data_IF_078292373168
#
_entry.id   IF_078292373168
#
_cell.length_a   1.000
_cell.length_b   1.000
_cell.length_c   1.000
_cell.angle_alpha   90.00
_cell.angle_beta   90.00
_cell.angle_gamma   90.00
#
_symmetry.space_group_name_H-M   'P 1'
#
loop_
_entity.id
_entity.type
_entity.pdbx_description
1 polymer ?
#
# COMPACT_ATOMS: atom_id res chain seq x y z
N UNK A 1 16.38 5.32 19.17
CA UNK A 1 14.94 5.10 19.28
C UNK A 1 14.47 4.15 18.29
N UNK A 2 13.18 2.96 18.34
CA UNK A 2 12.73 2.51 17.31
C UNK A 2 11.85 3.33 16.19
N UNK A 3 11.86 3.37 15.06
CA UNK A 3 11.18 4.49 14.03
C UNK A 3 9.67 3.79 14.31
N UNK A 4 8.80 4.80 14.69
CA UNK A 4 7.29 4.71 14.60
C UNK A 4 6.53 4.62 13.27
N UNK A 5 6.02 3.59 13.07
CA UNK A 5 5.41 3.39 11.64
C UNK A 5 3.57 3.28 12.28
N UNK A 6 3.30 3.82 10.97
CA UNK A 6 1.24 3.97 10.98
C UNK A 6 1.13 3.10 9.57
N UNK A 7 0.21 2.38 9.82
CA UNK A 7 -0.21 1.19 8.87
C UNK A 7 -1.41 1.54 8.37
N UNK A 8 -1.87 1.50 7.02
CA UNK A 8 -3.30 1.56 6.73
C UNK A 8 -3.39 0.68 5.77
N UNK A 9 -4.86 0.03 6.48
CA UNK A 9 -5.45 -1.71 5.88
C UNK A 9 -6.08 -1.48 5.22
N UNK A 10 -6.83 -2.01 4.23
CA UNK A 10 -7.94 -2.02 3.35
C UNK A 10 -8.85 -3.07 4.39
N UNK A 11 -9.08 -4.01 4.79
CA UNK A 11 -9.42 -5.03 5.37
C UNK A 11 -8.84 -5.09 7.12
N UNK A 12 -9.83 -6.04 7.77
CA UNK A 12 -9.32 -6.74 9.00
C UNK A 12 -8.81 -7.74 8.89
N UNK A 13 -8.30 -8.79 7.91
CA UNK A 13 -6.71 -9.80 8.33
C UNK A 13 -6.17 -9.18 7.90
N UNK A 14 -5.86 -8.70 6.86
CA UNK A 14 -4.57 -7.32 6.21
C UNK A 14 -3.58 -6.55 7.23
N UNK A 15 -4.89 -6.26 8.47
CA UNK A 15 -4.46 -5.57 9.44
C UNK A 15 -4.15 -6.37 10.86
N UNK A 16 -4.80 -7.33 10.98
CA UNK A 16 -4.10 -8.15 11.90
C UNK A 16 -2.90 -8.90 11.56
N UNK A 17 -2.92 -8.85 10.67
CA UNK A 17 -0.97 -10.08 9.89
C UNK A 17 -0.11 -9.10 10.30
N UNK A 18 -0.49 -8.03 9.34
CA UNK A 18 0.39 -6.99 9.86
C UNK A 18 0.98 -6.62 11.07
N UNK A 19 0.32 -6.17 11.97
CA UNK A 19 0.36 -6.13 13.57
C UNK A 19 0.61 -7.15 14.13
N UNK A 20 0.34 -8.49 13.47
CA UNK A 20 1.25 -9.74 14.66
C UNK A 20 2.89 -9.82 14.08
N UNK A 21 3.03 -9.28 12.86
CA UNK A 21 4.57 -9.52 12.23
C UNK A 21 5.71 -7.98 12.86
N UNK A 22 4.49 -7.03 13.40
CA UNK A 22 5.31 -5.83 14.20
C UNK A 22 5.72 -6.28 15.99
N UNK A 23 4.50 -6.80 16.23
CA UNK A 23 4.59 -7.60 17.29
C UNK A 23 5.41 -8.64 18.14
N UNK A 24 5.33 -9.46 16.89
CA UNK A 24 6.09 -10.23 17.07
C UNK A 24 8.02 -10.31 16.96
N UNK A 25 8.32 -8.49 16.66
CA UNK A 25 9.58 -7.96 16.75
C UNK A 25 9.71 -7.01 17.85
N UNK A 26 9.05 -7.03 18.38
CA UNK A 26 8.93 -6.76 20.09
C UNK A 26 8.41 -5.23 19.83
N UNK A 27 7.89 -4.53 18.76
CA UNK A 27 6.92 -3.10 18.61
C UNK A 27 5.79 -3.02 19.71
N UNK A 28 5.75 -2.55 20.26
CA UNK A 28 4.33 -2.33 20.68
C UNK A 28 3.19 -1.42 19.85
N UNK A 29 2.55 -2.61 19.48
CA UNK A 29 0.98 -2.24 18.12
C UNK A 29 -0.18 -2.43 18.56
N UNK A 30 -0.97 -1.56 18.19
CA UNK A 30 -2.39 -1.76 18.46
C UNK A 30 -3.28 -1.43 17.20
N UNK A 31 -4.47 -1.83 16.70
CA UNK A 31 -5.13 -2.05 15.97
C UNK A 31 -6.43 -1.39 16.35
N UNK A 32 -6.81 -0.55 15.20
CA UNK A 32 -7.50 0.92 15.01
C UNK A 32 -8.82 0.45 14.40
N UNK A 33 -10.12 0.41 14.44
CA UNK A 33 -11.44 -0.29 13.76
C UNK A 33 -12.04 1.36 13.32
N UNK A 34 -12.20 2.42 13.88
CA UNK A 34 -12.35 3.60 13.96
C UNK A 34 -11.63 4.78 13.94
N UNK A 35 -11.77 5.09 12.56
CA UNK A 35 -10.62 6.77 12.47
C UNK A 35 -10.58 7.75 13.58
N UNK A 36 -11.43 7.88 13.92
CA UNK A 36 -11.98 9.08 15.17
C UNK A 36 -11.11 9.11 15.65
N UNK A 37 -10.83 7.42 16.39
CA UNK A 37 -10.12 7.20 17.75
C UNK A 37 -8.26 7.18 17.37
N UNK A 38 -8.01 7.47 16.23
CA UNK A 38 -6.68 7.69 16.43
C UNK A 38 -5.95 9.20 17.02
N UNK A 39 -6.42 9.79 17.58
CA UNK A 39 -6.33 11.26 18.09
C UNK A 39 -5.71 11.09 19.64
N UNK A 40 -6.62 9.30 19.88
CA UNK A 40 -6.86 9.09 21.92
C UNK A 40 -5.29 7.85 21.43
N UNK A 41 -4.66 7.36 20.52
CA UNK A 41 -3.78 6.49 20.86
C UNK A 41 -2.60 7.23 21.44
N UNK A 42 -1.62 6.35 22.38
CA UNK A 42 -0.84 7.02 23.30
C UNK A 42 0.35 7.04 22.63
N UNK A 43 1.48 8.38 22.93
CA UNK A 43 2.29 8.10 22.07
C UNK A 43 3.60 7.06 22.71
N UNK A 44 3.26 6.14 23.41
CA UNK A 44 4.12 4.93 23.48
C UNK A 44 4.28 4.02 22.42
N UNK A 45 2.80 4.06 21.93
CA UNK A 45 2.95 3.02 20.85
C UNK A 45 3.91 3.25 19.65
N UNK A 46 4.64 2.01 19.51
CA UNK A 46 5.59 2.39 18.22
C UNK A 46 4.60 1.94 16.69
N UNK A 47 3.55 1.20 17.00
CA UNK A 47 3.12 0.89 15.57
C UNK A 47 1.85 0.86 16.06
N UNK A 48 0.57 1.87 15.06
CA UNK A 48 -0.92 1.52 14.42
C UNK A 48 -0.98 1.19 13.49
N UNK A 49 -2.28 -0.08 13.36
CA UNK A 49 -2.88 -0.12 12.59
C UNK A 49 -3.91 0.60 12.40
N UNK A 50 -4.75 1.35 11.25
CA UNK A 50 -5.92 1.27 11.08
C UNK A 50 -6.32 0.99 9.87
N UNK A 51 -7.50 -0.16 10.20
CA UNK A 51 -8.18 -0.80 9.50
C UNK A 51 -9.17 0.20 8.88
N UNK A 52 -9.56 0.40 7.49
CA UNK A 52 -10.47 0.90 6.50
C UNK A 52 -11.91 0.17 6.67
N UNK A 53 -11.36 -0.93 6.42
CA UNK A 53 -12.59 -2.07 5.98
C UNK A 53 -13.03 -0.93 4.48
N UNK A 54 -12.00 -1.26 4.12
CA UNK A 54 -12.61 -0.45 2.48
C UNK A 54 -12.03 -1.29 1.14
N UNK A 55 -11.74 -2.40 1.18
CA UNK A 55 -11.78 -3.51 0.03
C UNK A 55 -12.48 -3.77 -1.01
N UNK A 56 -13.95 -3.60 -0.33
CA UNK A 56 -15.73 -3.63 -0.79
C UNK A 56 -16.04 -2.16 -1.08
N UNK A 57 -15.57 -1.40 -0.62
CA UNK A 57 -16.32 -0.17 -0.81
C UNK A 57 -16.23 0.26 -2.37
N UNK A 58 -17.60 1.06 -2.48
CA UNK A 58 -16.66 2.70 -3.42
C UNK A 58 -15.77 2.84 -3.66
N UNK A 59 -15.12 3.20 -4.45
CA UNK A 59 -13.84 4.23 -4.65
C UNK A 59 -13.20 5.39 -4.02
N UNK A 60 -15.03 6.16 -4.17
CA UNK A 60 -14.56 7.52 -3.17
C UNK A 60 -14.66 7.30 -1.93
N UNK A 61 -15.27 6.34 -1.36
CA UNK A 61 -15.93 6.41 0.00
C UNK A 61 -14.26 5.65 0.44
N UNK A 62 -13.70 4.49 -0.29
CA UNK A 62 -12.14 4.02 0.11
C UNK A 62 -11.43 5.66 0.33
N UNK A 63 -11.33 6.31 -0.72
CA UNK A 63 -10.45 7.35 -0.90
C UNK A 63 -10.94 8.06 0.28
N UNK A 64 -11.76 8.41 0.76
CA UNK A 64 -12.21 9.42 1.21
C UNK A 64 -11.65 8.77 3.40
N UNK A 65 -11.56 7.39 3.36
CA UNK A 65 -11.43 6.70 4.85
C UNK A 65 -9.93 6.59 4.31
N UNK A 66 -9.19 6.46 3.81
CA UNK A 66 -7.76 6.75 3.45
C UNK A 66 -7.14 7.72 3.85
N UNK A 67 -7.73 9.03 3.02
CA UNK A 67 -7.89 10.39 3.46
C UNK A 67 -7.74 10.83 4.98
N UNK A 68 -8.61 10.62 5.44
CA UNK A 68 -8.99 10.77 7.07
C UNK A 68 -8.14 10.40 7.72
N UNK A 69 -7.90 9.30 7.33
CA UNK A 69 -6.56 8.18 8.13
C UNK A 69 -5.29 8.53 8.35
N UNK A 70 -4.93 8.93 6.92
CA UNK A 70 -3.46 9.54 6.73
C UNK A 70 -3.41 11.04 7.20
N UNK A 71 -4.68 12.02 7.17
CA UNK A 71 -4.44 13.23 8.04
C UNK A 71 -4.24 13.15 9.44
N UNK A 72 -4.59 12.36 10.13
CA UNK A 72 -4.93 12.31 11.36
C UNK A 72 -3.46 11.25 11.83
N UNK A 73 -2.87 10.46 11.07
CA UNK A 73 -1.92 9.88 11.55
C UNK A 73 -0.81 11.12 11.08
N UNK A 74 -0.56 11.82 9.91
CA UNK A 74 0.34 13.11 9.69
C UNK A 74 0.21 13.87 10.78
N UNK A 75 -0.58 14.06 11.34
CA UNK A 75 -0.33 14.84 12.85
C UNK A 75 0.13 14.23 13.92
N UNK A 76 0.52 12.93 13.71
CA UNK A 76 1.36 12.75 15.37
C UNK A 76 2.87 11.96 14.71
N UNK A 77 3.85 11.49 15.72
CA UNK A 77 4.56 11.16 15.71
C UNK A 77 5.01 9.70 15.27
N UNK A 78 4.93 9.76 13.56
CA UNK A 78 5.00 8.47 13.00
C UNK A 78 5.81 8.99 11.78
N UNK A 79 6.96 7.98 11.74
CA UNK A 79 7.94 8.62 10.71
C UNK A 79 7.34 7.92 9.62
N UNK A 80 6.97 7.16 8.93
CA UNK A 80 6.46 6.09 7.89
C UNK A 80 4.98 5.93 7.99
N UNK A 81 4.36 6.07 6.71
CA UNK A 81 2.78 5.63 6.63
C UNK A 81 3.46 4.47 5.47
N UNK A 82 2.70 3.39 5.94
CA UNK A 82 2.64 2.11 5.24
C UNK A 82 1.02 2.17 5.22
N UNK A 83 1.03 2.03 3.20
CA UNK A 83 -0.48 1.25 3.17
C UNK A 83 -0.24 0.06 2.50
N UNK A 84 -0.88 -0.29 3.64
CA UNK A 84 -0.76 -2.14 2.97
C UNK A 84 -2.28 -1.96 2.02
N UNK A 85 -1.40 -3.01 1.53
CA UNK A 85 -2.85 -3.71 0.21
C UNK A 85 -3.28 -5.17 0.46
N UNK A 86 -3.96 -5.81 -0.27
CA UNK A 86 -4.06 -7.15 -0.52
C UNK A 86 -3.00 -7.59 -1.83
N UNK A 87 -1.96 -8.37 -1.39
CA UNK A 87 -0.79 -9.22 -2.01
C UNK A 87 -1.53 -9.39 -3.74
N UNK A 88 -2.74 -9.92 -3.97
CA UNK A 88 -3.40 -10.03 -5.17
C UNK A 88 -4.63 -8.83 -5.76
N UNK A 89 -3.62 -7.77 -5.44
CA UNK A 89 -4.64 -6.51 -5.64
C UNK A 89 -5.98 -6.09 -5.75
N UNK A 90 -6.68 -7.04 -5.30
CA UNK A 90 -7.94 -6.29 -4.62
C UNK A 90 -8.43 -5.17 -3.96
N UNK A 91 -9.47 -4.96 -4.38
CA UNK A 91 -10.34 -3.43 -4.16
C UNK A 91 -9.55 -2.06 -4.98
N UNK A 92 -9.76 -0.74 -3.68
CA UNK A 92 -9.52 0.20 -4.46
C UNK A 92 -8.07 0.55 -4.24
N UNK A 93 -6.82 -0.11 -4.72
CA UNK A 93 -5.85 0.60 -4.79
C UNK A 93 -5.16 1.44 -5.35
N UNK A 94 -5.84 1.99 -6.45
CA UNK A 94 -5.24 3.20 -6.26
C UNK A 94 -6.22 4.45 -5.74
N UNK A 95 -7.22 4.52 -5.63
CA UNK A 95 -8.30 5.45 -4.81
C UNK A 95 -7.29 5.72 -3.42
N UNK A 96 -7.20 4.52 -2.85
CA UNK A 96 -6.61 4.34 -1.41
C UNK A 96 -4.96 5.02 -1.32
N UNK A 97 -4.38 4.75 -2.47
CA UNK A 97 -2.84 5.46 -2.36
C UNK A 97 -3.24 6.77 -2.58
N UNK A 98 -3.81 7.11 -3.73
CA UNK A 98 -4.60 8.44 -3.85
C UNK A 98 -4.72 9.39 -2.47
N UNK A 99 -6.04 9.07 -1.50
CA UNK A 99 -6.38 9.39 -0.18
C UNK A 99 -4.89 9.74 0.55
N UNK A 100 -4.19 8.32 0.38
CA UNK A 100 -3.27 8.25 1.70
C UNK A 100 -2.33 9.51 1.19
N UNK A 101 -2.06 9.67 -0.41
CA UNK A 101 -0.92 10.68 -0.74
C UNK A 101 -1.32 12.41 -0.23
N UNK A 102 -2.84 12.23 -0.24
CA UNK A 102 -3.55 13.81 -0.05
C UNK A 102 -3.48 14.25 1.04
N UNK A 103 -4.27 12.84 2.02
CA UNK A 103 -4.22 13.02 3.09
C UNK A 103 -2.93 13.47 4.20
N UNK A 104 -1.98 12.74 3.84
CA UNK A 104 -0.96 12.71 4.44
C UNK A 104 0.28 13.81 4.07
N UNK A 105 -0.18 14.45 2.74
CA UNK A 105 0.44 15.19 1.80
C UNK A 105 1.87 14.96 1.97
N UNK A 106 1.56 13.70 0.74
CA UNK A 106 2.91 13.01 0.25
C UNK A 106 2.79 12.99 -1.22
N UNK A 107 4.52 13.45 -1.93
CA UNK A 107 4.77 13.77 -2.70
C UNK A 107 5.55 12.48 -4.02
N UNK A 108 5.61 11.48 -2.72
CA UNK A 108 5.64 10.37 -3.57
C UNK A 108 5.29 8.95 -2.89
N UNK A 109 4.67 7.94 -3.16
CA UNK A 109 4.23 6.67 -3.09
C UNK A 109 5.18 5.87 -3.75
N UNK A 110 5.57 4.40 -3.24
CA UNK A 110 6.37 3.12 -3.85
C UNK A 110 5.41 2.19 -3.37
N UNK A 111 4.95 1.25 -4.70
CA UNK A 111 4.07 0.47 -4.85
C UNK A 111 4.88 -1.08 -4.93
N UNK A 112 5.00 -1.54 -3.85
CA UNK A 112 5.37 -2.87 -4.15
C UNK A 112 5.24 -4.56 -3.91
N UNK A 113 4.26 -4.95 -4.25
CA UNK A 113 3.27 -5.97 -3.78
C UNK A 113 3.60 -7.46 -4.01
N UNK A 114 5.27 -7.81 -4.48
CA UNK A 114 5.73 -8.70 -4.82
C UNK A 114 5.82 -9.85 -3.11
N UNK A 115 4.94 -10.54 -2.71
CA UNK A 115 5.72 -11.36 -1.56
C UNK A 115 5.79 -13.01 -1.84
N UNK A 116 6.92 -12.97 -2.13
CA UNK A 116 7.74 -14.47 -3.36
C UNK A 116 7.32 -15.50 -1.96
N UNK A 117 7.54 -15.95 -0.75
CA UNK A 117 7.90 -16.37 0.05
C UNK A 117 6.00 -17.16 0.10
N UNK A 118 4.94 -16.31 -0.41
CA UNK A 118 4.03 -16.60 -0.47
C UNK A 118 3.19 -16.95 -2.28
N UNK A 119 4.31 -17.01 -3.01
CA UNK A 119 4.66 -17.06 -4.25
C UNK A 119 3.70 -15.87 -5.29
N UNK A 120 4.04 -14.92 -4.53
CA UNK A 120 3.42 -13.45 -5.54
C UNK A 120 4.69 -12.69 -5.80
N UNK A 121 4.90 -12.82 -7.42
CA UNK A 121 5.59 -11.76 -8.00
C UNK A 121 5.14 -11.01 -8.52
N UNK A 122 6.05 -9.77 -8.72
CA UNK A 122 6.05 -8.57 -9.18
C UNK A 122 7.21 -8.50 -10.89
N UNK A 123 7.06 -8.91 -12.38
CA UNK A 123 7.75 -9.21 -13.19
C UNK A 123 7.27 -8.65 -14.51
N UNK A 124 8.18 -7.09 -14.81
CA UNK A 124 7.76 -6.53 -15.84
C UNK A 124 6.37 -5.71 -15.76
N UNK A 125 6.49 -5.28 -14.51
CA UNK A 125 5.06 -4.74 -13.89
C UNK A 125 3.80 -5.01 -13.82
N UNK A 126 4.03 -6.65 -14.11
CA UNK A 126 2.74 -7.68 -14.16
C UNK A 126 3.18 -8.08 -12.82
N UNK A 127 1.82 -8.44 -11.86
CA UNK A 127 1.47 -9.08 -10.60
C UNK A 127 1.42 -10.71 -11.06
N UNK A 128 2.09 -11.49 -10.54
CA UNK A 128 1.86 -13.19 -10.23
C UNK A 128 2.05 -13.38 -9.46
N UNK A 129 0.38 -15.15 -9.22
CA UNK A 129 0.57 -16.06 -8.23
C UNK A 129 0.56 -17.03 -9.04
N UNK A 130 1.31 -17.75 -7.95
CA UNK A 130 2.30 -19.19 -8.16
C UNK A 130 2.55 -19.13 -10.02
N UNK A 131 3.18 -18.35 -10.59
CA UNK A 131 3.52 -17.85 -11.69
C UNK A 131 2.39 -18.30 -12.73
N UNK A 132 1.12 -17.48 -12.55
CA UNK A 132 -0.29 -17.39 -13.37
C UNK A 132 -0.27 -16.11 -13.33
N UNK A 133 -0.22 -15.14 -14.20
CA UNK A 133 -0.50 -13.58 -14.35
C UNK A 133 -1.87 -13.53 -13.78
N UNK A 134 -1.77 -12.82 -12.56
CA UNK A 134 -3.40 -12.15 -11.63
C UNK A 134 -4.48 -12.16 -12.67
N UNK A 135 -4.81 -11.38 -13.91
CA UNK A 135 -5.91 -11.64 -14.17
C UNK A 135 -6.36 -12.70 -14.99
N UNK A 136 -5.29 -13.90 -14.67
CA UNK A 136 -5.75 -15.31 -15.38
C UNK A 136 -6.19 -16.86 -13.93
N UNK A 137 -6.15 -15.80 -12.60
CA UNK A 137 -6.08 -16.66 -11.78
C UNK A 137 -7.41 -16.67 -11.39
N UNK A 138 -7.99 -17.59 -10.15
CA UNK A 138 -9.54 -17.26 -9.59
C UNK A 138 -10.00 -15.91 -8.83
N UNK A 139 -8.88 -14.69 -8.56
CA UNK A 139 -9.25 -13.95 -7.74
C UNK A 139 -9.52 -12.85 -9.30
N UNK A 140 -9.34 -13.11 -10.45
CA UNK A 140 -10.18 -12.48 -11.49
C UNK A 140 -11.75 -12.59 -11.29
N UNK A 141 -12.00 -13.64 -10.90
CA UNK A 141 -13.46 -13.96 -10.76
C UNK A 141 -14.15 -13.82 -9.36
N UNK A 142 -13.34 -12.90 -8.43
CA UNK A 142 -14.00 -12.48 -7.16
C UNK A 142 -15.12 -11.99 -7.13
N UNK A 143 -16.15 -12.52 -6.65
CA UNK A 143 -17.73 -11.41 -6.53
C UNK A 143 -17.95 -10.12 -6.21
N UNK A 144 -16.75 -9.96 -5.76
CA UNK A 144 -17.13 -8.18 -5.14
C UNK A 144 -15.57 -7.50 -5.67
N UNK A 145 -14.78 -7.78 -5.73
CA UNK A 145 -13.46 -7.10 -5.74
C UNK A 145 -12.65 -7.61 -7.32
N UNK A 146 -13.56 -8.06 -8.42
CA UNK A 146 -12.63 -8.55 -9.76
C UNK A 146 -11.08 -8.32 -10.18
N UNK A 147 -10.27 -8.84 -10.68
CA UNK A 147 -9.27 -8.19 -11.20
C UNK A 147 -9.42 -8.23 -12.85
N UNK A 148 -9.25 -7.38 -13.50
CA UNK A 148 -9.22 -7.68 -14.78
C UNK A 148 -7.84 -7.13 -15.21
N UNK A 149 -6.61 -6.57 -14.72
CA UNK A 149 -5.52 -6.81 -14.98
C UNK A 149 -4.52 -6.85 -14.43
N UNK A 150 -3.56 -8.06 -15.14
CA UNK A 150 -2.09 -8.26 -14.31
C UNK A 150 -1.43 -7.08 -14.20
N UNK A 151 -1.17 -6.20 -14.81
CA UNK A 151 -0.21 -5.16 -15.11
C UNK A 151 -0.56 -4.25 -14.24
N UNK A 152 0.14 -3.75 -12.97
CA UNK A 152 -0.37 -3.26 -11.96
C UNK A 152 -0.25 -1.71 -12.17
N UNK A 153 0.39 -1.05 -13.13
CA UNK A 153 -0.27 0.10 -13.73
C UNK A 153 -1.43 0.24 -14.04
N UNK A 154 -2.02 -0.38 -14.78
CA UNK A 154 -3.50 -0.41 -14.98
C UNK A 154 -4.39 -0.23 -13.97
N UNK A 155 -4.09 -1.82 -13.19
CA UNK A 155 -5.26 -1.42 -11.84
C UNK A 155 -4.84 -0.49 -11.29
N UNK A 156 -3.99 0.41 -11.42
CA UNK A 156 -3.62 1.51 -10.18
C UNK A 156 -4.24 3.00 -10.86
N UNK A 157 -4.01 3.03 -12.12
CA UNK A 157 -4.36 4.54 -12.90
C UNK A 157 -5.69 4.21 -13.55
N UNK A 158 -6.40 3.42 -13.32
CA UNK A 158 -7.96 2.74 -13.34
C UNK A 158 -8.53 3.52 -12.46
N UNK A 159 -8.02 4.00 -11.73
CA UNK A 159 -8.86 4.45 -9.96
C UNK A 159 -8.01 5.72 -9.49
N UNK A 160 -6.95 6.07 -9.95
CA UNK A 160 -5.90 7.60 -9.58
C UNK A 160 -5.74 8.21 -10.92
N UNK A 161 -5.74 9.58 -10.60
CA UNK A 161 -5.47 10.15 -11.41
C UNK A 161 -3.75 10.67 -11.67
N UNK A 162 -2.85 10.20 -10.32
CA UNK A 162 -1.60 10.78 -10.25
C UNK A 162 -0.84 9.63 -11.28
N UNK A 163 0.36 10.29 -11.46
CA UNK A 163 1.21 9.97 -12.62
C UNK A 163 2.35 8.58 -12.20
N UNK A 164 2.05 7.58 -12.95
CA UNK A 164 2.65 5.90 -12.07
C UNK A 164 3.92 5.69 -13.36
N UNK A 165 4.99 5.82 -12.57
CA UNK A 165 6.10 4.94 -13.11
C UNK A 165 6.26 3.73 -12.82
N UNK A 166 7.45 2.98 -13.31
CA UNK A 166 7.54 1.58 -12.48
C UNK A 166 9.45 1.03 -12.91
N UNK A 167 9.81 0.94 -12.09
CA UNK A 167 11.08 0.23 -12.07
C UNK A 167 11.38 -1.29 -12.42
N UNK A 168 11.67 -2.15 -13.50
CA UNK A 168 12.47 -3.43 -13.30
C UNK A 168 13.17 -3.80 -12.40
N UNK A 169 12.46 -5.43 -12.12
CA UNK A 169 13.05 -6.06 -11.68
C UNK A 169 14.89 -6.17 -11.27
N UNK A 170 15.28 -5.94 -12.67
CA UNK A 170 16.45 -6.20 -13.65
C UNK A 170 17.20 -4.92 -12.54
N UNK A 171 16.87 -3.62 -12.79
CA UNK A 171 17.42 -2.40 -12.27
C UNK A 171 17.21 -2.61 -10.27
N UNK A 172 16.34 -3.61 -9.58
CA UNK A 172 16.28 -3.70 -8.14
C UNK A 172 17.20 -4.46 -8.14
N UNK A 173 18.04 -5.42 -8.59
CA UNK A 173 18.61 -6.23 -8.48
C UNK A 173 20.19 -5.85 -8.51
N UNK A 174 20.48 -4.84 -9.33
CA UNK A 174 21.55 -3.95 -9.18
C UNK A 174 21.76 -3.26 -8.21
N UNK A 175 21.02 -3.58 -6.85
CA UNK A 175 21.33 -3.36 -5.45
C UNK A 175 21.08 -1.87 -5.35
N UNK A 176 20.94 -1.43 -4.23
CA UNK A 176 20.54 -0.09 -3.54
C UNK A 176 20.84 1.23 -4.11
N UNK A 177 21.98 1.58 -4.49
CA UNK A 177 22.43 2.51 -5.20
C UNK A 177 21.60 3.25 -6.75
N UNK A 178 21.38 1.82 -7.26
CA UNK A 178 21.06 1.68 -9.08
C UNK A 178 19.55 2.30 -8.19
N UNK A 179 18.51 1.52 -7.76
CA UNK A 179 17.40 1.80 -7.18
C UNK A 179 17.23 3.23 -6.90
N UNK A 180 18.18 3.53 -6.10
CA UNK A 180 17.95 5.31 -5.76
C UNK A 180 18.28 6.19 -6.82
N UNK A 181 19.09 6.22 -7.84
CA UNK A 181 19.09 6.72 -9.17
C UNK A 181 17.79 6.38 -10.04
N UNK A 182 17.28 5.28 -10.36
CA UNK A 182 16.39 4.80 -10.63
C UNK A 182 14.99 5.48 -10.03
N UNK A 183 14.78 5.97 -9.03
CA UNK A 183 13.97 6.14 -8.06
C UNK A 183 13.54 8.08 -8.90
N UNK A 184 14.81 8.24 -8.19
CA UNK A 184 15.22 9.64 -8.79
C UNK A 184 15.01 10.42 -10.57
N UNK A 185 15.19 9.71 -11.35
CA UNK A 185 14.59 9.09 -12.76
C UNK A 185 13.32 9.61 -12.93
N UNK A 186 12.63 8.89 -12.50
CA UNK A 186 10.99 8.79 -11.87
C UNK A 186 10.72 10.09 -11.60
N UNK A 187 11.25 10.67 -10.54
CA UNK A 187 10.83 11.78 -9.55
C UNK A 187 11.26 12.88 -10.82
N UNK A 188 12.31 13.19 -11.50
CA UNK A 188 12.46 13.50 -12.15
C UNK A 188 11.72 13.63 -13.58
N UNK A 189 10.87 12.83 -13.90
CA UNK A 189 10.03 12.59 -14.91
C UNK A 189 8.44 12.83 -14.17
N UNK A 190 8.16 13.24 -13.14
CA UNK A 190 7.28 13.88 -12.45
C UNK A 190 6.07 12.66 -11.94
N UNK A 191 6.35 11.23 -11.61
CA UNK A 191 5.99 10.66 -11.26
C UNK A 191 5.97 10.81 -9.70
N UNK A 192 4.55 10.30 -9.76
CA UNK A 192 4.16 10.41 -7.71
C UNK A 192 3.94 8.99 -7.46
N UNK A 193 3.61 8.13 -7.79
CA UNK A 193 3.49 6.43 -7.62
C UNK A 193 4.57 5.58 -8.76
N UNK A 194 5.37 5.00 -8.03
CA UNK A 194 6.33 4.16 -8.69
C UNK A 194 6.46 2.79 -8.33
N UNK A 195 5.91 1.81 -8.91
CA UNK A 195 6.22 0.42 -9.15
C UNK A 195 7.15 -0.17 -9.29
N UNK A 196 7.73 -1.47 -8.61
CA UNK A 196 9.13 -1.64 -8.20
C UNK A 196 8.88 -3.38 -7.92
#
# INVERSE_FOLDING_TARGET
MKDKVAIIADDFTGSNDTGVHFSKDGFTTVVVFDIEKIENIDEKVDVVVVDTESRADDPKIAYKKAYKAAEKLNKKSFKYIYKKLDSTLRGNIGSEIDGVMDGGKFDLAIVAPALPDNGRKTIGGNQFVHDIPLEKTEIANDPITPIKHSYIKDIISEQCEKSVGLINLKDVLKGKNNLEEKIDEEIKKQKEIIII
#
